data_IF_038659997918
#
_entry.id   IF_038659997918
#
_cell.length_a   1.000
_cell.length_b   1.000
_cell.length_c   1.000
_cell.angle_alpha   90.00
_cell.angle_beta   90.00
_cell.angle_gamma   90.00
#
_symmetry.space_group_name_H-M   'P 1'
#
loop_
_entity.id
_entity.type
_entity.pdbx_description
1 polymer ?
#
# COMPACT_ATOMS: atom_id res chain seq x y z
N UNK A 1 -15.84 4.35 13.09
CA UNK A 1 -13.99 5.17 12.04
C UNK A 1 -13.26 4.74 12.71
N UNK A 2 -12.23 4.47 11.73
CA UNK A 2 -11.05 3.39 12.17
C UNK A 2 -10.07 4.18 13.04
N UNK A 3 -10.27 4.22 14.54
CA UNK A 3 -9.49 4.77 15.47
C UNK A 3 -8.15 4.96 15.20
N UNK A 4 -7.55 3.45 15.28
CA UNK A 4 -6.14 2.78 14.68
C UNK A 4 -5.44 2.91 13.84
N UNK A 5 -6.13 3.13 12.73
CA UNK A 5 -5.68 3.78 11.29
C UNK A 5 -5.35 4.86 11.62
N UNK A 6 -5.92 6.00 12.33
CA UNK A 6 -5.87 7.36 11.93
C UNK A 6 -4.68 7.68 13.37
N UNK A 7 -4.21 7.32 14.42
CA UNK A 7 -3.39 7.34 15.12
C UNK A 7 -1.87 6.72 14.29
N UNK A 8 -2.19 5.51 13.74
CA UNK A 8 -0.96 5.41 12.91
C UNK A 8 -0.50 6.51 11.55
N UNK A 9 -1.60 6.69 11.39
CA UNK A 9 -0.87 7.83 10.49
C UNK A 9 -0.83 9.19 11.15
N UNK A 10 -1.49 9.40 12.13
CA UNK A 10 -1.08 10.95 13.10
C UNK A 10 0.85 10.56 12.87
N UNK A 11 1.13 9.83 13.50
CA UNK A 11 3.11 10.12 13.44
C UNK A 11 3.58 9.94 12.55
N UNK A 12 3.21 9.80 11.37
CA UNK A 12 3.63 10.37 9.85
C UNK A 12 2.89 12.15 9.83
N UNK A 13 2.61 12.53 10.24
CA UNK A 13 2.24 14.13 9.95
C UNK A 13 3.07 15.34 9.68
N UNK A 14 3.53 15.92 9.05
CA UNK A 14 4.14 16.96 9.31
C UNK A 14 3.83 17.98 10.39
N UNK A 15 4.72 18.89 10.41
CA UNK A 15 4.05 20.24 11.80
C UNK A 15 3.20 20.79 10.95
N UNK A 16 1.86 20.88 12.16
CA UNK A 16 0.84 21.64 11.45
C UNK A 16 -0.02 21.01 10.48
N UNK A 17 0.29 19.92 10.15
CA UNK A 17 -0.53 19.25 8.98
C UNK A 17 -2.10 18.27 9.80
N UNK A 18 -2.74 18.54 9.41
CA UNK A 18 -4.07 18.10 9.73
C UNK A 18 -4.55 16.78 9.15
N UNK A 19 -5.12 15.56 9.58
CA UNK A 19 -5.64 14.17 9.36
C UNK A 19 -6.70 14.88 9.02
N UNK A 20 -7.29 14.29 7.71
CA UNK A 20 -8.34 14.43 7.32
C UNK A 20 -9.23 13.01 7.29
N UNK A 21 -8.17 11.75 6.90
CA UNK A 21 -9.04 10.98 6.67
C UNK A 21 -8.07 10.00 6.27
N UNK A 22 -8.19 8.46 6.91
CA UNK A 22 -7.44 7.86 7.18
C UNK A 22 -8.07 5.93 6.52
N UNK A 23 -8.14 4.88 5.57
CA UNK A 23 -8.55 4.31 5.20
C UNK A 23 -7.25 2.76 4.84
N UNK A 24 -7.69 2.03 5.87
CA UNK A 24 -6.82 0.55 5.34
C UNK A 24 -7.37 0.00 4.31
N UNK A 25 -6.00 -0.28 3.10
CA UNK A 25 -6.25 -0.65 1.61
C UNK A 25 -5.63 -1.92 1.62
N UNK A 26 -5.78 -2.49 0.46
CA UNK A 26 -5.08 -3.91 -0.20
C UNK A 26 -5.07 -3.14 -1.54
N UNK A 27 -4.58 -3.74 -2.51
CA UNK A 27 -4.60 -3.36 -3.92
C UNK A 27 -6.30 -3.94 -4.26
N UNK A 28 -6.39 -3.68 -5.64
CA UNK A 28 -7.77 -4.26 -6.16
C UNK A 28 -6.93 -5.16 -7.12
N UNK A 29 -8.36 -6.41 -7.24
CA UNK A 29 -8.04 -7.25 -7.91
C UNK A 29 -7.37 -7.39 -9.46
N UNK A 30 -6.51 -7.54 -9.78
CA UNK A 30 -5.59 -7.55 -11.30
C UNK A 30 -5.16 -6.67 -11.86
N UNK A 31 -4.46 -5.84 -10.61
CA UNK A 31 -3.94 -4.65 -10.24
C UNK A 31 -2.12 -5.22 -10.49
N UNK A 32 -1.54 -4.74 -11.80
CA UNK A 32 -0.25 -5.42 -12.09
C UNK A 32 0.93 -5.42 -10.84
N UNK A 33 2.00 -6.63 -11.23
CA UNK A 33 2.79 -6.14 -10.24
C UNK A 33 3.68 -5.26 -11.22
N UNK A 34 4.83 -4.29 -10.10
CA UNK A 34 5.90 -3.90 -11.14
C UNK A 34 6.92 -4.64 -11.40
N UNK A 35 7.41 -4.14 -12.96
CA UNK A 35 8.47 -5.23 -13.46
C UNK A 35 9.88 -5.34 -12.09
N UNK A 36 10.26 -6.63 -12.21
CA UNK A 36 11.43 -6.74 -11.57
C UNK A 36 13.12 -5.49 -11.38
N UNK A 37 13.11 -4.65 -12.56
CA UNK A 37 13.89 -3.87 -12.79
C UNK A 37 13.82 -2.59 -12.28
N UNK A 38 12.74 -2.16 -12.26
CA UNK A 38 12.12 -0.78 -11.41
C UNK A 38 12.29 -0.81 -9.84
N UNK A 39 12.40 -2.56 -9.26
CA UNK A 39 12.13 -2.50 -7.80
C UNK A 39 13.87 -1.77 -7.68
N UNK A 40 13.57 -1.35 -6.26
CA UNK A 40 15.05 -1.34 -5.71
C UNK A 40 15.34 -2.60 -5.43
N UNK A 41 17.09 -3.27 -5.87
CA UNK A 41 17.95 -3.94 -5.08
C UNK A 41 17.46 -4.19 -3.53
N UNK A 42 17.01 -5.27 -3.11
CA UNK A 42 16.40 -5.95 -2.00
C UNK A 42 17.67 -4.77 -0.84
N UNK A 43 17.43 -4.22 0.13
CA UNK A 43 18.50 -4.10 1.27
C UNK A 43 18.87 -5.44 1.65
N UNK A 44 20.46 -5.33 1.77
CA UNK A 44 20.94 -6.79 2.03
C UNK A 44 20.91 -6.68 3.98
N UNK A 45 20.03 -7.60 4.39
CA UNK A 45 19.88 -7.84 5.74
C UNK A 45 20.81 -7.67 7.00
N UNK A 46 21.15 -5.96 6.88
CA UNK A 46 21.92 -5.74 8.07
C UNK A 46 21.80 -6.94 9.30
N UNK A 47 20.59 -6.79 9.34
CA UNK A 47 20.34 -7.78 10.85
C UNK A 47 20.77 -9.21 10.48
N UNK A 48 20.36 -9.66 9.48
CA UNK A 48 20.72 -11.02 9.02
C UNK A 48 22.38 -11.39 8.52
N UNK A 49 23.45 -10.56 8.55
CA UNK A 49 24.64 -10.34 8.80
C UNK A 49 24.96 -10.59 9.90
N UNK A 50 23.70 -9.65 11.18
CA UNK A 50 24.70 -9.99 12.24
C UNK A 50 24.16 -11.05 13.16
N UNK A 51 23.22 -11.34 12.93
CA UNK A 51 22.61 -12.99 13.62
C UNK A 51 23.35 -14.08 12.82
N UNK A 52 23.55 -14.17 11.72
CA UNK A 52 24.08 -15.10 10.97
C UNK A 52 25.85 -15.08 11.45
N UNK A 53 26.48 -13.90 11.55
CA UNK A 53 27.78 -13.70 11.97
C UNK A 53 28.05 -14.62 13.30
N UNK A 54 26.60 -14.56 14.85
CA UNK A 54 26.44 -14.33 15.73
C UNK A 54 25.95 -16.09 16.07
N UNK A 55 25.89 -17.20 14.84
CA UNK A 55 25.56 -18.35 14.99
C UNK A 55 26.47 -19.47 14.72
N UNK A 56 26.38 -20.40 15.41
CA UNK A 56 27.46 -21.51 15.02
C UNK A 56 26.83 -21.80 13.68
N UNK A 57 27.91 -22.68 12.84
CA UNK A 57 27.95 -23.07 11.58
C UNK A 57 26.75 -24.26 11.33
N UNK A 58 26.54 -25.02 12.01
CA UNK A 58 24.91 -26.00 11.86
C UNK A 58 23.96 -25.09 11.94
N UNK A 59 23.59 -23.63 12.31
CA UNK A 59 22.34 -22.94 12.33
C UNK A 59 22.31 -22.41 10.81
N UNK A 60 23.36 -21.94 10.59
CA UNK A 60 22.97 -20.86 9.49
C UNK A 60 22.24 -21.29 8.19
N UNK A 61 22.76 -22.81 8.04
CA UNK A 61 21.95 -23.57 6.43
C UNK A 61 20.58 -23.80 6.99
N UNK A 62 19.89 -22.91 8.13
CA UNK A 62 18.49 -23.25 8.61
C UNK A 62 17.76 -21.78 8.32
N UNK A 63 18.66 -20.72 8.76
CA UNK A 63 17.91 -19.45 8.38
C UNK A 63 18.23 -18.79 7.32
N UNK A 64 19.06 -19.05 6.28
CA UNK A 64 19.26 -19.64 4.75
C UNK A 64 17.97 -20.25 4.35
N UNK A 65 17.19 -21.00 5.05
CA UNK A 65 15.87 -21.63 4.41
C UNK A 65 14.39 -21.29 4.73
N UNK A 66 14.49 -20.45 5.90
CA UNK A 66 13.58 -19.45 6.23
C UNK A 66 13.42 -18.19 5.83
N UNK A 67 13.78 -17.92 4.75
CA UNK A 67 13.85 -16.92 3.98
C UNK A 67 12.61 -17.41 2.47
N UNK A 68 11.96 -18.51 2.89
CA UNK A 68 11.04 -18.69 1.68
C UNK A 68 9.56 -17.94 2.12
N UNK A 69 9.64 -17.37 0.68
CA UNK A 69 8.08 -16.82 0.62
C UNK A 69 7.30 -16.56 1.29
N UNK A 70 7.10 -14.97 1.11
CA UNK A 70 5.43 -14.36 1.66
C UNK A 70 4.92 -15.45 0.62
N UNK A 71 3.61 -15.79 0.90
CA UNK A 71 2.64 -16.23 -0.29
C UNK A 71 2.07 -15.42 -1.68
N UNK A 72 2.85 -16.10 -2.37
CA UNK A 72 2.56 -14.84 -3.91
C UNK A 72 0.41 -15.06 -3.31
N UNK A 73 0.13 -13.81 -3.69
CA UNK A 73 -1.02 -13.78 -3.77
C UNK A 73 -1.65 -14.68 -4.78
N UNK A 74 -2.20 -15.45 -4.50
CA UNK A 74 -2.87 -16.38 -6.24
C UNK A 74 -3.72 -15.44 -6.70
N UNK A 75 -3.40 -14.80 -7.31
CA UNK A 75 -4.17 -13.82 -8.39
C UNK A 75 -5.05 -14.73 -8.73
N UNK A 76 -6.63 -14.85 -8.41
CA UNK A 76 -8.11 -15.15 -9.24
C UNK A 76 -7.79 -14.45 -10.40
N UNK A 77 -7.56 -15.32 -11.80
CA UNK A 77 -7.70 -14.28 -12.74
C UNK A 77 -9.46 -14.43 -13.03
N UNK A 78 -10.28 -15.19 -12.43
CA UNK A 78 -11.79 -14.70 -12.26
C UNK A 78 -11.92 -13.65 -11.76
N UNK A 79 -11.72 -12.93 -10.73
CA UNK A 79 -11.84 -11.83 -10.29
C UNK A 79 -11.26 -10.67 -11.03
N UNK A 80 -9.95 -10.74 -12.17
CA UNK A 80 -9.89 -9.55 -12.42
C UNK A 80 -10.57 -9.51 -13.85
N UNK A 81 -11.03 -10.83 -14.35
CA UNK A 81 -12.19 -10.64 -15.25
C UNK A 81 -13.80 -10.04 -15.17
N UNK A 82 -13.97 -10.05 -13.87
CA UNK A 82 -15.10 -10.01 -13.07
C UNK A 82 -14.88 -8.34 -12.57
N UNK A 83 -13.89 -8.00 -12.64
CA UNK A 83 -13.92 -6.63 -11.92
C UNK A 83 -13.61 -5.73 -12.56
N UNK A 84 -13.12 -5.98 -14.12
CA UNK A 84 -12.71 -4.74 -15.48
C UNK A 84 -10.79 -4.43 -14.86
N UNK A 85 -10.69 -3.55 -16.06
CA UNK A 85 -9.17 -2.72 -15.75
C UNK A 85 -9.36 -2.55 -14.29
N UNK A 86 -7.95 -2.94 -13.52
CA UNK A 86 -7.42 -2.12 -11.86
C UNK A 86 -6.71 -1.19 -12.07
N UNK A 87 -6.03 -0.80 -13.29
CA UNK A 87 -5.12 0.02 -14.04
C UNK A 87 -5.03 0.77 -14.41
N UNK A 88 -4.50 2.24 -14.77
CA UNK A 88 -4.82 2.90 -16.41
C UNK A 88 -3.25 3.29 -16.55
N UNK A 89 -2.54 3.83 -17.54
CA UNK A 89 -1.07 4.81 -17.34
C UNK A 89 -0.21 3.04 -17.38
N UNK A 90 0.67 3.94 -17.58
CA UNK A 90 2.03 3.13 -18.07
C UNK A 90 2.88 3.26 -16.28
N UNK A 91 4.58 2.64 -16.30
CA UNK A 91 5.11 2.51 -15.05
C UNK A 91 5.53 3.41 -14.63
N UNK A 92 6.04 4.97 -15.55
CA UNK A 92 5.95 6.25 -15.68
C UNK A 92 4.99 7.04 -14.96
N UNK A 93 3.55 6.64 -15.07
CA UNK A 93 2.67 7.58 -14.55
C UNK A 93 2.71 7.26 -13.18
N UNK A 94 1.67 8.12 -12.35
CA UNK A 94 1.36 8.81 -11.25
C UNK A 94 1.45 7.46 -10.70
N UNK A 95 0.06 6.82 -11.36
CA UNK A 95 -0.19 5.18 -10.84
C UNK A 95 0.94 4.13 -10.62
N UNK A 96 1.72 3.96 -11.66
CA UNK A 96 2.92 3.15 -11.90
C UNK A 96 3.52 3.81 -10.62
N UNK A 97 3.98 4.51 -9.92
CA UNK A 97 5.13 5.18 -9.52
C UNK A 97 4.54 5.09 -8.09
N UNK A 98 3.09 4.80 -7.75
CA UNK A 98 2.61 4.87 -6.74
C UNK A 98 2.80 3.20 -6.39
N UNK A 99 2.76 2.38 -7.18
CA UNK A 99 2.54 0.79 -6.93
C UNK A 99 4.57 0.43 -6.88
N UNK A 100 5.12 0.82 -7.68
CA UNK A 100 6.31 0.52 -7.25
C UNK A 100 7.01 1.17 -5.84
N UNK A 101 6.52 2.12 -5.65
CA UNK A 101 6.80 2.23 -4.15
C UNK A 101 6.47 2.03 -3.39
N UNK A 102 4.96 1.34 -3.28
CA UNK A 102 4.50 0.28 -2.58
C UNK A 102 5.02 -0.95 -2.75
N UNK A 103 5.72 -1.88 -3.74
CA UNK A 103 6.60 -2.96 -3.93
C UNK A 103 7.64 -2.77 -3.40
N UNK A 104 8.75 -1.70 -3.77
CA UNK A 104 9.86 -1.27 -2.73
C UNK A 104 9.66 -1.22 -1.11
N UNK A 105 8.84 -1.16 -0.48
CA UNK A 105 8.55 -1.18 1.15
C UNK A 105 8.78 -2.21 1.71
N UNK A 106 8.61 -3.24 0.53
CA UNK A 106 8.02 -4.87 0.82
C UNK A 106 7.70 -5.21 1.99
N UNK A 107 6.27 -4.56 2.69
CA UNK A 107 5.60 -4.93 3.51
C UNK A 107 4.51 -5.23 3.48
N UNK A 108 3.66 -5.55 4.59
CA UNK A 108 2.15 -6.67 3.97
C UNK A 108 1.31 -6.02 2.96
N UNK A 109 0.77 -6.96 2.38
CA UNK A 109 -0.46 -6.71 1.33
C UNK A 109 -1.66 -5.91 1.98
N UNK A 110 -1.53 -5.53 3.34
CA UNK A 110 -2.02 -4.04 3.71
C UNK A 110 -1.62 -3.17 3.82
N UNK A 111 -2.11 -1.54 3.65
CA UNK A 111 -1.60 -0.43 4.19
C UNK A 111 -2.82 0.20 4.61
N UNK A 112 -2.01 1.60 4.91
CA UNK A 112 -2.98 2.44 5.59
C UNK A 112 -3.14 3.98 4.29
N UNK A 113 -4.13 4.45 3.46
CA UNK A 113 -3.75 5.28 2.97
C UNK A 113 -4.45 6.18 3.32
N UNK A 114 -3.74 7.41 3.54
CA UNK A 114 -4.27 9.08 4.37
C UNK A 114 -3.79 10.21 3.70
N UNK A 115 -5.21 11.24 3.92
CA UNK A 115 -5.14 12.20 3.31
C UNK A 115 -5.25 12.99 4.35
N UNK A 116 -4.67 14.30 3.98
CA UNK A 116 -4.13 15.24 4.48
C UNK A 116 -4.61 16.71 3.86
N UNK A 117 -5.06 17.88 4.92
CA UNK A 117 -5.02 19.18 4.24
C UNK A 117 -3.97 19.78 3.22
N UNK A 118 -2.88 18.87 3.49
CA UNK A 118 -1.59 19.51 2.55
C UNK A 118 -1.75 18.27 1.46
N UNK A 119 -1.89 16.61 1.36
CA UNK A 119 -0.81 15.81 0.87
C UNK A 119 -1.72 14.51 1.19
N UNK A 120 -1.31 13.28 0.58
CA UNK A 120 -1.62 12.21 0.11
C UNK A 120 -0.44 11.31 0.93
N UNK A 121 -0.48 10.44 1.62
CA UNK A 121 0.67 9.71 1.46
C UNK A 121 0.05 8.14 2.39
N UNK A 122 0.96 6.74 1.60
CA UNK A 122 0.93 5.50 1.96
C UNK A 122 1.67 5.17 2.99
N UNK A 123 1.55 4.44 4.13
CA UNK A 123 1.84 3.46 5.32
C UNK A 123 2.23 2.06 4.80
N UNK A 124 2.92 1.52 5.38
CA UNK A 124 2.82 -0.34 4.96
C UNK A 124 3.35 -0.48 6.50
N UNK A 125 2.57 -1.53 6.66
CA UNK A 125 3.61 -2.15 7.56
C UNK A 125 4.52 -3.29 7.19
N UNK A 126 5.87 -2.71 8.03
CA UNK A 126 7.32 -4.01 7.49
C UNK A 126 7.64 -4.67 9.11
N UNK A 127 6.92 -4.36 9.50
CA UNK A 127 6.97 -5.66 10.82
C UNK A 127 7.43 -7.18 10.75
N UNK A 128 8.46 -7.98 11.01
CA UNK A 128 8.16 -9.19 10.89
C UNK A 128 7.22 -9.32 11.55
N UNK A 129 6.48 -11.06 10.59
CA UNK A 129 5.37 -11.69 11.44
C UNK A 129 5.07 -12.18 12.64
N UNK A 130 6.86 -12.44 13.35
CA UNK A 130 6.13 -12.65 14.86
C UNK A 130 6.58 -11.32 15.69
N UNK A 131 6.00 -10.13 15.35
CA UNK A 131 6.47 -9.15 16.24
C UNK A 131 5.10 -8.55 15.99
N UNK A 132 4.74 -8.57 17.66
CA UNK A 132 3.16 -8.07 17.41
C UNK A 132 2.75 -6.64 17.57
N UNK A 133 3.58 -5.77 17.25
CA UNK A 133 3.61 -4.08 17.17
C UNK A 133 3.88 -3.64 16.29
N UNK A 134 2.83 -3.44 15.17
CA UNK A 134 3.46 -2.89 13.25
C UNK A 134 4.92 -1.73 13.62
N UNK A 135 5.46 -2.07 12.63
CA UNK A 135 6.41 -0.79 12.21
C UNK A 135 6.11 -0.40 10.77
N UNK A 136 5.00 0.91 10.78
CA UNK A 136 4.74 1.81 10.04
C UNK A 136 5.81 2.23 9.24
N UNK A 137 5.54 1.55 8.20
CA UNK A 137 6.87 2.80 6.73
C UNK A 137 6.34 3.95 5.82
N UNK A 138 6.39 4.75 5.57
CA UNK A 138 5.66 5.56 4.51
C UNK A 138 6.52 5.40 3.58
N UNK A 139 5.32 4.55 2.47
CA UNK A 139 6.79 4.62 0.92
C UNK A 139 5.96 5.15 0.23
N UNK A 140 4.68 5.83 -0.04
CA UNK A 140 4.66 6.86 -1.15
C UNK A 140 4.06 8.07 -0.46
N UNK A 141 3.87 9.05 -1.11
CA UNK A 141 3.60 10.72 -1.16
C UNK A 141 3.23 11.43 -2.04
N UNK A 142 2.11 12.47 -2.22
CA UNK A 142 1.62 13.17 -3.27
C UNK A 142 0.62 14.34 -2.84
N UNK A 143 1.53 15.27 -3.53
CA UNK A 143 0.64 16.48 -2.88
C UNK A 143 -0.98 16.72 -3.36
N UNK A 144 -1.71 16.66 -2.73
CA UNK A 144 -3.25 16.92 -2.94
C UNK A 144 -3.48 17.58 -4.22
N UNK A 145 -2.66 18.50 -5.35
CA UNK A 145 -2.63 18.67 -6.66
C UNK A 145 -2.49 17.63 -7.70
N UNK A 146 -1.83 16.62 -7.23
CA UNK A 146 -1.59 15.30 -8.20
C UNK A 146 -2.46 14.38 -8.55
N UNK A 147 -3.90 14.47 -7.30
CA UNK A 147 -5.19 14.04 -7.25
C UNK A 147 -6.37 14.24 -8.07
N UNK A 148 -6.55 13.65 -8.75
CA UNK A 148 -7.52 14.43 -9.28
C UNK A 148 -9.35 13.89 -9.04
N UNK A 149 -9.23 12.51 -8.45
CA UNK A 149 -10.38 12.16 -7.96
C UNK A 149 -10.52 11.19 -7.30
N UNK A 150 -11.06 11.03 -6.47
CA UNK A 150 -11.17 9.52 -5.57
C UNK A 150 -12.59 9.07 -5.48
N UNK A 151 -12.52 7.91 -6.06
CA UNK A 151 -14.19 7.64 -6.62
C UNK A 151 -14.24 6.10 -6.09
N UNK A 152 -15.51 5.94 -5.17
CA UNK A 152 -15.81 4.50 -4.25
C UNK A 152 -16.45 4.02 -5.50
N UNK A 153 -15.97 2.63 -5.54
CA UNK A 153 -17.52 1.88 -6.34
C UNK A 153 -18.80 2.21 -5.80
N UNK A 154 -20.00 1.93 -6.28
CA UNK A 154 -21.64 1.86 -6.06
C UNK A 154 -22.13 0.59 -6.36
N UNK A 155 -21.49 -0.55 -6.33
CA UNK A 155 -21.77 -1.68 -7.23
C UNK A 155 -21.38 -2.61 -6.18
N UNK A 156 -22.61 -4.00 -5.93
CA UNK A 156 -22.23 -5.18 -5.05
C UNK A 156 -21.25 -5.81 -5.19
N UNK A 157 -20.61 -5.87 -6.48
CA UNK A 157 -19.28 -6.30 -7.46
C UNK A 157 -18.28 -5.81 -6.59
N UNK A 158 -18.35 -4.49 -6.39
CA UNK A 158 -17.75 -3.46 -6.40
C UNK A 158 -16.98 -2.69 -4.79
N UNK A 159 -17.53 -3.66 -4.26
CA UNK A 159 -17.90 -3.43 -2.42
C UNK A 159 -16.92 -2.55 -1.88
N UNK A 160 -16.24 -1.95 -1.62
CA UNK A 160 -15.36 -1.05 -1.15
C UNK A 160 -14.01 -0.64 -1.89
N UNK A 161 -14.30 -0.90 -3.35
CA UNK A 161 -13.44 -0.86 -4.49
C UNK A 161 -13.34 0.88 -4.47
N UNK A 162 -12.05 1.62 -4.25
CA UNK A 162 -12.32 2.97 -4.83
C UNK A 162 -10.77 2.95 -6.01
N UNK A 163 -11.13 3.98 -6.69
CA UNK A 163 -10.12 4.36 -7.73
C UNK A 163 -9.63 5.51 -7.68
N UNK A 164 -7.99 5.75 -6.90
CA UNK A 164 -7.50 7.26 -7.23
C UNK A 164 -7.02 6.91 -8.43
N UNK A 165 -7.65 8.43 -9.19
CA UNK A 165 -7.17 9.03 -10.41
C UNK A 165 -6.29 9.93 -9.97
N UNK A 166 -5.14 9.88 -11.53
CA UNK A 166 -4.08 11.62 -10.67
C UNK A 166 -4.58 12.26 -12.09
N UNK A 167 -3.88 13.19 -11.75
CA UNK A 167 -3.74 14.20 -12.75
C UNK A 167 -3.41 14.29 -14.46
N UNK A 168 -2.22 13.15 -14.67
CA UNK A 168 -1.89 12.82 -15.25
C UNK A 168 -2.68 11.70 -16.44
N UNK A 169 -4.08 11.69 -16.22
CA UNK A 169 -4.63 10.97 -16.23
C UNK A 169 -4.55 9.33 -16.36
N UNK A 170 -3.36 8.59 -15.15
CA UNK A 170 -3.77 7.34 -14.73
C UNK A 170 -4.28 7.14 -13.76
N UNK A 171 -4.92 5.81 -13.31
CA UNK A 171 -5.61 5.46 -11.90
C UNK A 171 -4.86 4.10 -11.47
N UNK A 172 -5.72 3.90 -10.22
CA UNK A 172 -4.95 2.14 -9.78
C UNK A 172 -5.96 2.38 -8.75
N UNK A 173 -7.01 0.84 -8.96
CA UNK A 173 -7.77 0.45 -8.10
C UNK A 173 -6.99 -0.33 -6.93
N UNK A 174 -7.62 0.30 -5.94
CA UNK A 174 -7.61 0.04 -4.17
C UNK A 174 -8.47 -0.96 -3.61
N UNK A 175 -8.52 -1.69 -2.75
CA UNK A 175 -9.66 -1.58 -2.02
C UNK A 175 -9.64 -1.53 -1.15
N UNK A 176 -11.31 -0.80 0.29
CA UNK A 176 -11.03 -0.75 1.45
C UNK A 176 -11.21 -2.37 1.81
N UNK A 177 -10.37 -2.55 2.99
CA UNK A 177 -10.06 -4.20 3.82
C UNK A 177 -11.49 -4.24 4.44
N UNK A 178 -11.93 -2.62 4.75
CA UNK A 178 -13.18 -2.69 5.57
C UNK A 178 -14.11 -2.30 4.66
N UNK A 179 -14.91 -2.57 3.94
CA UNK A 179 -15.61 -1.91 2.53
C UNK A 179 -16.77 -0.84 3.09
N UNK A 180 -17.01 -1.29 4.16
CA UNK A 180 -18.14 -0.08 4.83
C UNK A 180 -17.14 1.57 4.78
N UNK A 181 -16.19 1.52 4.96
CA UNK A 181 -15.08 2.63 4.75
C UNK A 181 -15.47 3.18 3.74
N UNK A 182 -14.96 2.25 2.60
CA UNK A 182 -14.82 3.17 1.19
C UNK A 182 -15.12 4.40 0.73
N UNK A 183 -16.57 4.54 1.04
CA UNK A 183 -17.30 5.43 0.79
C UNK A 183 -17.21 6.67 1.36
N UNK A 184 -17.41 6.72 3.00
CA UNK A 184 -17.04 7.89 3.97
C UNK A 184 -15.37 8.29 3.48
N UNK A 185 -14.18 8.09 3.04
CA UNK A 185 -13.08 7.90 3.05
C UNK A 185 -13.02 8.95 1.54
N UNK A 186 -13.61 8.56 0.80
CA UNK A 186 -13.46 8.87 -0.47
C UNK A 186 -14.39 10.38 -0.93
N UNK A 187 -15.27 10.46 0.09
CA UNK A 187 -16.57 11.99 0.36
C UNK A 187 -15.55 12.79 1.46
N UNK A 188 -14.79 12.03 2.52
CA UNK A 188 -13.69 13.16 3.11
C UNK A 188 -12.59 13.65 2.05
N UNK A 189 -11.98 12.33 1.44
CA UNK A 189 -11.10 13.01 0.76
C UNK A 189 -11.50 13.98 -0.26
N UNK A 190 -12.09 14.14 -0.95
CA UNK A 190 -13.34 15.13 -2.21
C UNK A 190 -13.60 16.51 -1.91
N UNK A 191 -14.07 16.89 0.03
CA UNK A 191 -13.98 18.14 0.54
C UNK A 191 -13.38 18.83 0.44
N UNK A 192 -12.03 18.42 -0.07
CA UNK A 192 -10.70 19.58 0.45
C UNK A 192 -9.85 19.90 -1.23
N UNK A 193 -11.21 20.05 -2.45
CA UNK A 193 -10.60 19.98 -3.63
C UNK A 193 -11.13 21.37 -4.38
#
# INVERSE_FOLDING_TARGET
MNQERREQAQGFLHPDERLIAACPYELGPGVPLPPEDLLAAPEPPDLGRRIEARLPRSLRQLVTRGHDRAPDPVEDPGAALAHGTSMEGGWQSAAGHFLVSRANVRGSATGVLAVTDRRWFGLSDVSPLWQATPVMKQYWEAPRSAIAALRAGTGMTQRGRMEIRFTDGSWVAVLATVPAQAAPFAAAAARLH
#
